data_IF_033742218399
#
_entry.id   IF_033742218399
#
_cell.length_a   1.000
_cell.length_b   1.000
_cell.length_c   1.000
_cell.angle_alpha   90.00
_cell.angle_beta   90.00
_cell.angle_gamma   90.00
#
_symmetry.space_group_name_H-M   'P 1'
#
loop_
_entity.id
_entity.type
_entity.pdbx_description
1 polymer ?
#
# COMPACT_ATOMS: atom_id res chain seq x y z
N UNK A 1 5.34 -2.10 -14.77
CA UNK A 1 5.51 -1.40 -13.69
C UNK A 1 5.30 -2.81 -12.86
N UNK A 2 6.28 -3.22 -12.08
CA UNK A 2 6.01 -4.65 -10.44
C UNK A 2 5.27 -3.67 -9.43
N UNK A 3 4.19 -3.66 -9.18
CA UNK A 3 3.56 -3.48 -8.16
C UNK A 3 4.02 -5.27 -7.32
N UNK A 4 4.14 -5.02 -6.10
CA UNK A 4 4.27 -6.45 -5.30
C UNK A 4 3.27 -6.76 -4.88
N UNK A 5 2.78 -7.76 -5.41
CA UNK A 5 1.76 -9.23 -4.56
C UNK A 5 1.28 -8.90 -3.97
N UNK A 6 0.34 -8.54 -2.87
CA UNK A 6 -0.34 -8.33 -1.48
C UNK A 6 0.17 -9.68 -1.17
N UNK A 7 0.68 -10.21 -0.39
CA UNK A 7 0.05 -11.14 0.69
C UNK A 7 -1.40 -11.30 1.61
N UNK A 8 -2.12 -12.08 1.14
CA UNK A 8 -3.43 -12.07 1.95
C UNK A 8 -3.07 -12.26 3.48
N UNK A 9 -3.27 -11.26 4.11
CA UNK A 9 -2.89 -11.21 5.40
C UNK A 9 -2.99 -9.33 6.32
N UNK A 10 -4.15 -8.74 7.43
CA UNK A 10 -3.85 -7.94 8.22
C UNK A 10 -2.48 -7.46 8.88
N UNK A 11 -1.65 -8.03 8.96
CA UNK A 11 -0.60 -8.23 9.52
C UNK A 11 0.36 -6.91 8.68
N UNK A 12 1.14 -6.32 9.45
CA UNK A 12 2.30 -5.48 8.31
C UNK A 12 1.29 -4.01 8.42
N UNK A 13 2.06 -2.97 7.85
CA UNK A 13 1.93 -1.58 7.71
C UNK A 13 2.23 -0.87 8.97
N UNK A 14 1.75 0.72 8.94
CA UNK A 14 2.43 1.60 9.76
C UNK A 14 2.43 0.70 11.25
N UNK A 15 3.25 2.00 11.92
CA UNK A 15 3.33 1.14 13.31
C UNK A 15 3.35 -0.45 13.46
N UNK A 16 3.50 -1.04 12.97
CA UNK A 16 4.03 -2.57 13.30
C UNK A 16 5.13 -2.48 14.21
N UNK A 17 5.15 -3.37 15.11
CA UNK A 17 6.33 -3.47 16.04
C UNK A 17 7.18 -5.04 15.26
N UNK A 18 8.15 -5.01 15.72
CA UNK A 18 9.22 -5.94 15.20
C UNK A 18 8.93 -7.16 16.12
N UNK A 19 8.14 -8.12 14.92
CA UNK A 19 8.02 -9.57 15.29
C UNK A 19 9.15 -10.71 15.59
N UNK A 20 9.35 -10.96 16.55
CA UNK A 20 10.37 -12.06 16.67
C UNK A 20 9.53 -13.59 16.20
N UNK A 21 10.60 -14.86 15.50
CA UNK A 21 9.77 -15.82 15.19
C UNK A 21 8.74 -16.27 14.42
N UNK A 22 8.35 -15.11 13.77
CA UNK A 22 7.53 -15.45 12.40
C UNK A 22 7.88 -16.40 11.52
N UNK A 23 6.82 -17.65 11.17
CA UNK A 23 7.06 -18.59 10.16
C UNK A 23 6.77 -17.64 8.85
N UNK A 24 7.38 -17.34 8.01
CA UNK A 24 7.10 -16.61 6.86
C UNK A 24 6.27 -18.15 5.74
N UNK A 25 5.24 -18.20 5.11
CA UNK A 25 4.80 -19.32 4.36
C UNK A 25 5.75 -19.26 3.30
N UNK A 26 5.97 -18.40 2.66
CA UNK A 26 6.73 -18.09 1.42
C UNK A 26 8.05 -18.99 1.13
N UNK A 27 8.60 -19.23 2.70
CA UNK A 27 10.25 -19.22 2.56
C UNK A 27 10.32 -20.69 3.32
N UNK A 28 10.12 -20.81 3.93
CA UNK A 28 10.41 -21.94 5.37
C UNK A 28 11.38 -21.65 6.39
N UNK A 29 11.31 -20.21 6.38
CA UNK A 29 12.13 -19.12 7.26
C UNK A 29 11.12 -18.89 8.29
N UNK A 30 11.59 -19.31 9.74
CA UNK A 30 11.39 -19.00 11.04
C UNK A 30 12.96 -18.02 11.32
N UNK A 31 12.01 -16.59 11.73
CA UNK A 31 13.05 -15.68 12.26
C UNK A 31 12.78 -14.32 12.16
N UNK A 32 13.34 -13.14 12.96
CA UNK A 32 12.67 -11.79 12.96
C UNK A 32 12.36 -11.24 12.31
N UNK A 33 10.83 -10.30 12.09
CA UNK A 33 10.99 -9.67 10.83
C UNK A 33 10.30 -8.11 11.15
N UNK A 34 10.70 -7.18 10.85
CA UNK A 34 9.17 -5.68 10.40
C UNK A 34 8.62 -5.62 9.10
N UNK A 35 7.26 -5.98 10.04
CA UNK A 35 6.58 -5.88 8.49
C UNK A 35 5.75 -3.75 8.45
N UNK A 36 6.46 -3.20 9.07
CA UNK A 36 6.32 -2.02 8.68
C UNK A 36 7.08 -1.47 7.59
N UNK A 37 7.61 -2.20 6.78
CA UNK A 37 8.46 -2.17 5.15
C UNK A 37 7.66 -2.26 4.18
N UNK A 38 8.04 -1.53 2.84
CA UNK A 38 7.63 -1.00 1.69
C UNK A 38 9.29 -1.31 0.96
N UNK A 39 9.18 -1.65 -0.64
CA UNK A 39 9.87 -1.84 -1.31
C UNK A 39 9.35 -1.35 -2.86
N UNK A 40 9.84 -0.32 -3.46
CA UNK A 40 9.94 0.28 -5.13
C UNK A 40 11.04 0.25 -5.41
N UNK A 41 10.73 -0.18 -7.21
CA UNK A 41 11.73 0.06 -7.72
C UNK A 41 11.10 1.27 -8.99
N UNK A 42 12.48 2.16 -9.44
CA UNK A 42 12.01 3.09 -10.27
C UNK A 42 12.49 2.33 -11.76
N UNK A 43 12.97 1.40 -12.06
CA UNK A 43 13.47 0.76 -13.34
C UNK A 43 12.37 -0.54 -13.92
N UNK A 44 11.62 -0.24 -14.36
CA UNK A 44 11.19 -1.74 -15.31
C UNK A 44 11.55 -1.77 -16.75
N UNK A 45 11.84 -3.27 -17.21
CA UNK A 45 12.82 -3.72 -18.29
C UNK A 45 13.68 -2.91 -18.46
N UNK A 46 14.44 -2.57 -17.67
CA UNK A 46 15.61 -2.32 -17.59
C UNK A 46 15.58 -0.46 -17.98
N UNK A 47 14.72 -0.29 -17.90
CA UNK A 47 14.32 1.80 -18.48
C UNK A 47 13.67 2.26 -16.55
N UNK A 48 14.39 3.46 -17.10
CA UNK A 48 14.04 4.47 -16.12
C UNK A 48 12.72 4.90 -15.63
N UNK A 49 11.65 4.36 -15.00
CA UNK A 49 10.17 5.32 -14.88
C UNK A 49 10.49 6.66 -14.85
N UNK A 50 9.43 7.35 -15.71
CA UNK A 50 9.13 8.89 -15.25
C UNK A 50 9.00 9.28 -13.98
N UNK A 51 9.30 10.66 -13.75
CA UNK A 51 9.20 10.57 -12.10
C UNK A 51 7.67 11.10 -11.60
N UNK A 52 6.75 11.06 -12.58
CA UNK A 52 5.29 11.04 -12.38
C UNK A 52 5.08 9.36 -11.92
N UNK A 53 5.58 8.68 -12.75
CA UNK A 53 4.96 7.04 -12.53
C UNK A 53 5.45 6.77 -11.24
N UNK A 54 6.95 7.22 -10.75
CA UNK A 54 7.81 6.70 -9.41
C UNK A 54 6.74 7.26 -8.28
N UNK A 55 6.09 8.59 -8.60
CA UNK A 55 6.24 9.37 -7.33
C UNK A 55 4.49 8.21 -6.99
N UNK A 56 3.35 8.12 -7.98
CA UNK A 56 2.09 7.32 -8.18
C UNK A 56 2.41 5.72 -7.53
N UNK A 57 3.83 5.04 -8.22
CA UNK A 57 4.25 3.73 -7.52
C UNK A 57 4.60 3.98 -5.76
N UNK A 58 5.45 5.01 -5.63
CA UNK A 58 5.58 5.21 -4.19
C UNK A 58 4.47 5.29 -3.64
N UNK A 59 3.47 6.11 -3.93
CA UNK A 59 2.27 6.73 -3.17
C UNK A 59 1.10 5.37 -2.97
N UNK A 60 1.07 4.36 -4.01
CA UNK A 60 0.71 3.17 -3.96
C UNK A 60 1.39 1.99 -2.75
N UNK A 61 2.43 1.61 -3.30
CA UNK A 61 3.00 1.34 -1.65
C UNK A 61 2.68 1.78 -0.58
N UNK A 62 2.88 2.66 -0.45
CA UNK A 62 2.35 3.68 0.94
C UNK A 62 1.31 3.88 1.08
N UNK A 63 0.07 3.48 0.10
CA UNK A 63 -1.58 3.19 0.67
C UNK A 63 -1.67 2.07 1.13
N UNK A 64 -0.93 0.77 0.70
CA UNK A 64 -1.02 -0.35 1.06
C UNK A 64 -0.09 -0.30 3.26
N UNK A 65 1.09 0.00 3.35
CA UNK A 65 1.15 0.53 4.55
C UNK A 65 0.50 1.00 5.39
N UNK A 66 -0.39 2.05 4.83
CA UNK A 66 -1.82 2.71 5.34
C UNK A 66 -2.80 1.60 5.60
N UNK A 67 -3.04 0.22 5.12
CA UNK A 67 -3.78 -0.56 4.99
C UNK A 67 -5.39 -0.42 4.00
N UNK A 68 -4.80 0.59 2.89
CA UNK A 68 -5.03 -0.10 1.86
C UNK A 68 -5.16 -0.92 0.78
N UNK A 69 -6.04 -1.79 0.36
CA UNK A 69 -5.65 -2.91 -0.40
C UNK A 69 -6.12 -2.12 -1.29
N UNK A 70 -5.73 -3.39 -2.93
CA UNK A 70 -6.30 -2.93 -4.33
C UNK A 70 -7.82 -2.24 -3.93
N UNK A 71 -8.55 -1.05 -4.94
CA UNK A 71 -9.46 -0.86 -5.29
C UNK A 71 -10.60 -1.93 -5.93
N UNK A 72 -11.61 -2.33 -5.48
CA UNK A 72 -12.68 -3.31 -5.55
C UNK A 72 -13.92 -2.79 -6.76
N UNK A 73 -13.95 -3.80 -7.53
CA UNK A 73 -14.64 -3.74 -8.46
C UNK A 73 -15.91 -1.77 -8.46
N UNK A 74 -16.40 -1.78 -7.53
CA UNK A 74 -17.19 -0.73 -7.22
C UNK A 74 -16.44 0.66 -6.96
N UNK A 75 -15.69 0.49 -6.61
CA UNK A 75 -14.48 1.60 -6.36
C UNK A 75 -13.67 1.97 -8.13
N UNK A 76 -14.03 1.43 -8.96
CA UNK A 76 -13.33 1.49 -10.03
C UNK A 76 -14.17 1.97 -10.77
N UNK A 77 -14.16 3.23 -11.59
CA UNK A 77 -14.65 4.16 -12.40
C UNK A 77 -14.44 3.47 -13.48
N UNK A 78 -15.73 3.74 -14.30
CA UNK A 78 -16.15 3.16 -15.96
C UNK A 78 -15.46 3.77 -17.07
N UNK A 79 -14.17 4.48 -16.44
CA UNK A 79 -13.18 5.34 -17.55
C UNK A 79 -13.61 6.78 -17.50
N UNK A 80 -12.89 7.43 -18.74
CA UNK A 80 -12.61 8.60 -19.12
C UNK A 80 -11.87 9.48 -17.73
N UNK A 81 -12.20 9.28 -16.62
CA UNK A 81 -11.19 9.89 -15.75
C UNK A 81 -10.01 9.11 -14.98
N UNK A 82 -9.63 8.27 -15.33
CA UNK A 82 -8.89 6.94 -15.43
C UNK A 82 -8.90 6.85 -14.00
N UNK A 83 -8.71 5.43 -13.39
CA UNK A 83 -8.59 4.40 -12.23
C UNK A 83 -7.92 5.60 -10.74
N UNK A 84 -8.24 5.26 -9.69
CA UNK A 84 -7.58 6.13 -8.37
C UNK A 84 -6.38 5.18 -8.21
N UNK A 85 -5.71 5.89 -7.22
CA UNK A 85 -4.40 5.06 -6.49
C UNK A 85 -4.05 4.03 -6.60
N UNK A 86 -5.11 3.23 -6.16
CA UNK A 86 -4.98 1.96 -5.36
C UNK A 86 -5.46 0.94 -6.10
N UNK A 87 -5.84 1.23 -7.72
CA UNK A 87 -5.92 0.28 -8.70
C UNK A 87 -5.04 -0.54 -8.83
N UNK A 88 -5.19 -2.07 -9.19
CA UNK A 88 -4.29 -3.17 -8.62
C UNK A 88 -3.11 -3.17 -9.91
N UNK A 89 -3.75 -2.37 -10.88
CA UNK A 89 -2.62 -2.37 -12.23
C UNK A 89 -1.71 -1.30 -12.51
N UNK A 90 -0.82 -0.89 -12.89
CA UNK A 90 -0.38 -0.20 -13.01
C UNK A 90 -0.57 1.33 -14.09
N UNK A 91 -0.48 2.47 -13.29
CA UNK A 91 -1.04 3.81 -14.37
C UNK A 91 0.05 4.38 -15.25
N UNK A 92 -0.15 4.97 -16.05
CA UNK A 92 0.71 6.37 -16.83
C UNK A 92 0.24 7.52 -15.86
N UNK A 93 -0.48 7.87 -15.21
CA UNK A 93 -0.68 9.19 -14.33
C UNK A 93 -1.12 10.48 -14.46
N UNK A 94 -1.16 10.04 -16.15
CA UNK A 94 -1.59 11.35 -16.53
C UNK A 94 -3.29 11.65 -16.57
N UNK A 95 -4.02 10.53 -15.77
CA UNK A 95 -5.79 10.82 -15.71
C UNK A 95 -5.66 11.22 -14.35
N UNK A 96 -6.88 12.50 -13.80
CA UNK A 96 -7.63 13.42 -13.04
C UNK A 96 -7.45 12.30 -11.79
N UNK A 97 -7.95 11.14 -11.71
CA UNK A 97 -7.71 10.41 -10.61
C UNK A 97 -6.52 9.45 -10.02
N UNK A 98 -5.88 9.46 -11.30
CA UNK A 98 -4.55 8.62 -10.79
C UNK A 98 -3.56 9.18 -9.39
N UNK A 99 -3.44 10.34 -8.94
CA UNK A 99 -3.18 10.31 -7.45
C UNK A 99 -4.51 11.32 -6.86
N UNK A 100 -5.17 10.45 -6.84
CA UNK A 100 -6.36 10.36 -6.05
C UNK A 100 -6.35 8.73 -5.31
N UNK A 101 -6.84 8.94 -4.02
CA UNK A 101 -7.53 7.77 -3.28
C UNK A 101 -8.99 7.73 -3.63
N UNK A 102 -9.29 6.43 -4.01
CA UNK A 102 -10.94 6.04 -3.77
C UNK A 102 -11.66 6.28 -2.58
N UNK A 103 -12.94 6.13 -2.45
CA UNK A 103 -13.45 6.22 -1.37
C UNK A 103 -13.49 4.83 -0.48
N UNK A 104 -13.17 3.64 -1.09
CA UNK A 104 -12.65 2.65 -0.68
C UNK A 104 -11.21 2.66 0.07
N UNK A 105 -10.62 3.21 -0.47
CA UNK A 105 -9.16 3.47 -0.11
C UNK A 105 -9.21 4.57 1.43
N UNK A 106 -9.50 5.82 1.22
CA UNK A 106 -9.99 6.49 1.98
C UNK A 106 -10.94 5.93 3.91
N UNK A 107 -11.91 4.83 3.55
CA UNK A 107 -12.60 4.59 4.49
C UNK A 107 -11.40 3.06 5.40
N UNK A 108 -10.28 2.46 4.07
CA UNK A 108 -9.67 2.13 5.03
C UNK A 108 -8.49 2.56 5.73
N UNK A 109 -7.94 3.27 5.08
CA UNK A 109 -7.09 4.02 5.96
C UNK A 109 -7.28 4.55 7.00
N UNK A 110 -8.78 5.30 6.92
CA UNK A 110 -9.20 6.15 7.90
C UNK A 110 -9.42 4.88 8.73
N UNK A 111 -9.96 4.33 8.95
CA UNK A 111 -9.79 2.89 9.76
C UNK A 111 -8.57 2.50 10.49
N UNK A 112 -7.85 2.46 9.80
CA UNK A 112 -6.14 2.30 10.69
C UNK A 112 -5.70 3.31 11.78
N UNK A 113 -6.20 4.32 10.85
CA UNK A 113 -5.84 5.61 11.79
C UNK A 113 -6.38 5.85 12.93
N UNK A 114 -7.63 5.93 12.65
CA UNK A 114 -8.76 6.10 14.04
C UNK A 114 -8.11 5.08 14.90
N UNK A 115 -7.61 3.37 14.51
CA UNK A 115 -6.80 2.81 16.02
C UNK A 115 -5.82 3.36 16.16
N UNK A 116 -5.08 3.60 15.29
CA UNK A 116 -3.61 4.75 15.88
C UNK A 116 -3.64 5.58 16.75
N UNK A 117 -4.90 6.73 16.15
CA UNK A 117 -5.16 7.82 17.40
C UNK A 117 -5.97 7.78 18.70
N UNK A 118 -6.56 6.56 18.54
CA UNK A 118 -7.15 6.47 19.84
C UNK A 118 -6.54 6.26 20.86
N UNK A 119 -5.30 5.74 20.86
CA UNK A 119 -4.35 5.16 22.04
C UNK A 119 -4.46 4.01 22.48
N UNK A 120 -5.29 3.12 21.50
CA UNK A 120 -5.89 1.68 21.34
C UNK A 120 -4.90 0.86 21.00
N UNK A 121 -4.82 -0.48 21.76
CA UNK A 121 -3.84 -1.52 20.92
C UNK A 121 -2.80 -1.49 20.63
N UNK A 122 -1.87 -2.31 19.86
CA UNK A 122 -0.78 -2.56 19.56
C UNK A 122 0.13 -1.16 18.71
N UNK A 123 -0.32 -0.45 17.98
CA UNK A 123 -0.13 0.32 16.98
C UNK A 123 -0.16 1.86 17.25
N UNK A 124 -0.65 1.85 19.06
CA UNK A 124 -0.83 2.99 18.89
C UNK A 124 0.43 4.16 19.14
N UNK A 125 0.08 5.38 18.52
CA UNK A 125 0.38 6.92 18.39
C UNK A 125 2.11 6.80 17.78
N UNK A 126 2.14 6.30 16.84
CA UNK A 126 3.86 6.17 16.07
C UNK A 126 4.13 7.38 15.15
N UNK A 127 2.81 8.14 15.17
CA UNK A 127 3.12 9.40 13.92
C UNK A 127 3.76 10.42 15.35
N UNK A 128 4.74 11.39 14.54
CA UNK A 128 5.34 12.76 14.59
C UNK A 128 4.75 13.97 14.18
#
# INVERSE_FOLDING_TARGET
MLTMEEADGNTGGICEKYQADVGLHMADYTGSVSLNTGLVTFINKNSRLPLMVSEITFAHELGHNFGSQHDPPECVPDGGVGNFLMFASASHGTMPNNRRFSVCSIRSISGVLTQMFSNQGSRANCLQ
#
